data_IF_101480015846
#
_entry.id   IF_101480015846
#
_cell.length_a   1.000
_cell.length_b   1.000
_cell.length_c   1.000
_cell.angle_alpha   90.00
_cell.angle_beta   90.00
_cell.angle_gamma   90.00
#
_symmetry.space_group_name_H-M   'P 1'
#
loop_
_entity.id
_entity.type
_entity.pdbx_description
1 polymer ?
#
# COMPACT_ATOMS: atom_id res chain seq x y z
N UNK A 1 -10.48 0.05 -17.73
CA UNK A 1 -11.42 0.89 -17.02
C UNK A 1 -11.95 2.30 -17.97
N UNK A 2 -12.80 2.55 -17.87
CA UNK A 2 -12.93 4.22 -18.74
C UNK A 2 -13.41 5.04 -17.88
N UNK A 3 -12.60 6.33 -18.28
CA UNK A 3 -13.23 7.83 -17.73
C UNK A 3 -13.54 8.60 -18.83
N UNK A 4 -14.55 9.31 -18.66
CA UNK A 4 -14.67 10.49 -19.58
C UNK A 4 -16.23 10.96 -19.06
N UNK A 5 -16.90 10.55 -20.58
CA UNK A 5 -18.44 10.28 -20.52
C UNK A 5 -19.13 9.09 -20.92
N UNK A 6 -19.82 8.89 -20.12
CA UNK A 6 -20.81 7.31 -20.40
C UNK A 6 -21.84 7.60 -21.56
N UNK A 7 -22.42 6.45 -22.12
CA UNK A 7 -23.24 6.69 -23.08
C UNK A 7 -24.51 7.58 -22.89
N UNK A 8 -24.72 7.67 -21.11
CA UNK A 8 -25.83 8.69 -20.76
C UNK A 8 -25.28 9.93 -20.30
N UNK A 9 -24.63 10.57 -21.07
CA UNK A 9 -24.08 11.98 -20.60
C UNK A 9 -22.94 11.88 -19.22
N UNK A 10 -23.68 10.96 -18.17
CA UNK A 10 -22.86 10.52 -17.05
C UNK A 10 -21.22 11.02 -16.72
N UNK A 11 -20.65 11.58 -16.39
CA UNK A 11 -19.17 12.05 -16.07
C UNK A 11 -19.15 10.45 -15.33
N UNK A 12 -17.97 9.84 -16.03
CA UNK A 12 -17.22 8.67 -14.88
C UNK A 12 -15.74 9.22 -14.52
N UNK A 13 -15.27 9.11 -13.35
CA UNK A 13 -14.33 9.89 -12.99
C UNK A 13 -13.12 8.88 -12.34
N UNK A 14 -12.34 9.37 -11.63
CA UNK A 14 -11.46 8.09 -10.53
C UNK A 14 -10.29 9.16 -10.02
N UNK A 15 -10.45 8.69 -8.72
CA UNK A 15 -9.60 8.75 -7.47
C UNK A 15 -8.67 9.09 -7.04
N UNK A 16 -7.10 9.46 -6.95
CA UNK A 16 -6.19 8.82 -6.93
C UNK A 16 -5.02 9.74 -5.47
N UNK A 17 -4.99 9.17 -4.74
CA UNK A 17 -4.04 10.20 -3.12
C UNK A 17 -2.72 9.38 -3.42
N UNK A 18 -1.56 9.87 -3.96
CA UNK A 18 -0.53 9.56 -3.65
C UNK A 18 0.69 10.46 -2.08
N UNK A 19 0.87 9.27 -1.17
CA UNK A 19 1.25 10.20 0.40
C UNK A 19 2.59 9.38 0.61
N UNK A 20 3.95 10.06 1.11
CA UNK A 20 4.79 9.39 1.53
C UNK A 20 4.81 9.48 3.24
N UNK A 21 4.58 8.54 4.15
CA UNK A 21 4.34 9.26 5.55
C UNK A 21 5.57 9.07 6.60
N UNK A 22 5.14 9.32 7.73
CA UNK A 22 6.44 9.78 8.73
C UNK A 22 7.53 8.47 8.50
N UNK A 23 8.92 8.95 8.61
CA UNK A 23 9.61 7.26 8.41
C UNK A 23 10.36 6.56 9.56
N UNK A 24 9.92 7.61 10.86
CA UNK A 24 11.18 7.29 11.82
C UNK A 24 10.87 6.18 12.48
N UNK A 25 11.45 4.98 12.41
CA UNK A 25 10.43 3.42 13.63
C UNK A 25 9.79 4.05 14.56
N UNK A 26 9.04 3.51 15.50
CA UNK A 26 8.86 3.55 16.53
C UNK A 26 7.48 4.43 16.43
N UNK A 27 7.66 5.62 16.04
CA UNK A 27 6.64 6.86 15.77
C UNK A 27 5.19 6.53 15.41
N UNK A 28 4.87 5.31 15.56
CA UNK A 28 3.68 4.88 15.48
C UNK A 28 2.00 5.95 15.52
N UNK A 29 2.31 6.20 16.85
CA UNK A 29 1.30 7.36 16.68
C UNK A 29 1.17 8.69 15.52
N UNK A 30 2.34 8.79 15.53
CA UNK A 30 2.09 9.76 14.51
C UNK A 30 1.99 9.20 12.93
N UNK A 31 2.24 8.28 12.29
CA UNK A 31 1.57 7.65 11.21
C UNK A 31 0.43 7.77 11.46
N UNK A 32 0.01 7.17 12.39
CA UNK A 32 -1.36 6.89 12.72
C UNK A 32 -2.44 7.99 12.59
N UNK A 33 -1.87 9.17 13.21
CA UNK A 33 -2.70 10.66 12.70
C UNK A 33 -2.69 10.56 11.21
N UNK A 34 -0.96 10.99 10.56
CA UNK A 34 -1.30 10.88 9.31
C UNK A 34 -2.27 10.21 8.45
N UNK A 35 -2.53 9.01 8.77
CA UNK A 35 -3.67 8.45 7.72
C UNK A 35 -4.79 8.71 8.41
N UNK A 36 -5.13 8.89 9.51
CA UNK A 36 -6.35 10.00 9.91
C UNK A 36 -6.82 10.90 8.96
N UNK A 37 -5.43 11.96 8.89
CA UNK A 37 -5.63 13.29 8.33
C UNK A 37 -6.15 13.13 6.57
N UNK A 38 -5.22 11.79 6.17
CA UNK A 38 -5.21 11.20 4.58
C UNK A 38 -6.60 11.01 4.40
N UNK A 39 -7.67 10.29 5.04
CA UNK A 39 -8.49 10.30 5.28
C UNK A 39 -9.89 11.51 4.78
N UNK A 40 -9.30 11.87 6.31
CA UNK A 40 -10.51 13.48 5.93
C UNK A 40 -10.05 14.39 4.96
N UNK A 41 -8.49 14.25 4.52
CA UNK A 41 -8.65 15.56 3.30
C UNK A 41 -9.09 14.42 1.63
N UNK A 42 -9.27 12.79 1.92
CA UNK A 42 -9.55 12.10 0.89
C UNK A 42 -11.02 12.18 0.54
N UNK A 43 -11.86 12.61 1.76
CA UNK A 43 -12.86 12.58 1.80
C UNK A 43 -13.30 13.86 1.74
N UNK A 44 -12.68 15.08 2.24
CA UNK A 44 -12.81 16.67 1.63
C UNK A 44 -12.43 16.74 -0.23
N UNK A 45 -11.04 16.34 -0.75
CA UNK A 45 -10.76 16.90 -1.89
C UNK A 45 -12.08 15.77 -2.61
N UNK A 46 -13.29 14.54 -2.61
CA UNK A 46 -14.16 13.75 -2.86
C UNK A 46 -15.38 15.14 -2.91
N UNK A 47 -15.72 15.56 -2.37
CA UNK A 47 -16.84 16.38 -1.74
C UNK A 47 -16.39 17.71 -2.49
N UNK A 48 -15.29 18.32 -2.70
CA UNK A 48 -15.20 19.94 -3.36
C UNK A 48 -15.21 19.16 -4.54
N UNK A 49 -14.73 18.16 -5.19
CA UNK A 49 -14.49 17.88 -6.47
C UNK A 49 -15.61 17.27 -7.76
N UNK A 50 -16.44 16.50 -6.46
CA UNK A 50 -18.12 16.24 -7.47
C UNK A 50 -18.53 17.15 -7.37
N UNK A 51 -19.55 16.73 -9.00
CA UNK A 51 -20.01 17.93 -9.23
C UNK A 51 -21.35 17.92 -8.18
N UNK A 52 -21.86 18.96 -7.60
CA UNK A 52 -22.96 19.72 -6.79
C UNK A 52 -24.43 18.55 -7.94
N UNK A 53 -25.13 17.97 -7.77
CA UNK A 53 -26.21 17.98 -8.17
C UNK A 53 -27.58 19.03 -8.46
N UNK A 54 -26.87 20.16 -8.03
CA UNK A 54 -27.67 21.11 -7.52
C UNK A 54 -27.07 22.51 -8.66
N UNK A 55 -25.95 22.00 -9.30
CA UNK A 55 -25.52 23.10 -9.78
C UNK A 55 -25.78 23.23 -11.81
N UNK A 56 -26.31 21.70 -12.19
CA UNK A 56 -26.96 21.77 -13.21
C UNK A 56 -27.86 20.12 -13.06
N UNK A 57 -28.95 20.01 -13.66
CA UNK A 57 -29.62 19.03 -13.58
C UNK A 57 -29.39 17.45 -13.78
N UNK A 58 -27.78 17.65 -13.59
CA UNK A 58 -27.10 16.39 -13.95
C UNK A 58 -26.93 15.37 -12.64
N UNK A 59 -26.87 14.32 -13.07
CA UNK A 59 -26.69 12.97 -12.92
C UNK A 59 -25.28 13.08 -11.66
N UNK A 60 -25.71 12.29 -10.34
CA UNK A 60 -23.82 12.63 -9.99
C UNK A 60 -23.00 11.71 -10.58
N UNK A 61 -21.52 12.14 -10.42
CA UNK A 61 -20.37 11.48 -10.78
C UNK A 61 -20.22 10.00 -10.91
N UNK A 62 -19.90 9.28 -11.82
CA UNK A 62 -20.07 7.82 -11.57
C UNK A 62 -18.48 7.61 -11.02
N UNK A 63 -18.59 7.14 -9.82
CA UNK A 63 -16.48 6.73 -9.42
C UNK A 63 -15.99 5.38 -10.12
N UNK A 64 -15.21 5.38 -10.97
CA UNK A 64 -14.77 4.16 -11.76
C UNK A 64 -13.69 3.33 -10.69
N UNK A 65 -12.79 4.10 -10.14
CA UNK A 65 -11.88 3.60 -9.13
C UNK A 65 -11.66 4.94 -8.25
N UNK A 66 -10.82 4.36 -6.88
CA UNK A 66 -10.54 5.44 -6.33
C UNK A 66 -9.23 4.49 -5.27
N UNK A 67 -8.45 5.28 -5.37
CA UNK A 67 -7.18 4.80 -4.97
C UNK A 67 -6.47 5.23 -3.59
N UNK A 68 -5.51 4.94 -3.03
CA UNK A 68 -4.65 5.48 -2.23
C UNK A 68 -3.34 4.72 -2.28
N UNK A 69 -2.14 4.94 -2.60
CA UNK A 69 -0.99 4.69 -3.06
C UNK A 69 0.19 5.55 -2.20
N UNK A 70 1.00 4.64 -2.65
CA UNK A 70 3.02 5.20 -1.48
C UNK A 70 3.06 4.50 -0.64
N UNK A 71 4.33 5.19 -0.39
CA UNK A 71 5.19 4.75 1.09
C UNK A 71 4.47 4.68 2.19
N UNK A 72 4.50 4.09 2.72
CA UNK A 72 3.32 3.83 4.45
C UNK A 72 4.45 3.94 5.60
N UNK A 73 5.52 3.81 5.16
CA UNK A 73 6.39 3.31 6.39
C UNK A 73 6.66 2.92 7.35
N UNK A 74 4.92 1.43 7.26
CA UNK A 74 5.10 0.65 8.36
C UNK A 74 4.66 -0.65 7.68
N UNK A 75 4.96 -1.91 8.24
CA UNK A 75 4.87 -2.64 7.56
C UNK A 75 3.59 -3.61 8.09
N UNK A 76 3.15 -4.78 7.29
CA UNK A 76 2.21 -5.63 7.93
C UNK A 76 2.51 -7.36 8.53
N UNK A 77 3.24 -7.28 8.77
CA UNK A 77 4.42 -8.30 9.41
C UNK A 77 5.07 -8.43 11.25
N UNK A 78 5.35 -6.63 10.86
CA UNK A 78 5.75 -7.31 12.22
C UNK A 78 4.90 -6.41 13.77
N UNK A 79 5.35 -6.60 14.45
CA UNK A 79 4.72 -6.36 16.32
C UNK A 79 4.70 -4.81 16.40
N UNK A 80 5.94 -4.31 16.18
CA UNK A 80 6.31 -3.04 15.89
C UNK A 80 5.52 -2.11 15.66
N UNK A 81 4.65 -2.19 14.41
CA UNK A 81 3.47 -1.24 13.63
C UNK A 81 2.44 -1.67 13.75
N UNK A 82 2.19 -2.68 14.86
CA UNK A 82 0.65 -3.12 15.29
C UNK A 82 -0.97 -2.00 15.39
N UNK A 83 -0.09 -0.83 15.64
CA UNK A 83 -1.16 -0.10 15.40
C UNK A 83 -1.54 0.89 14.39
N UNK A 84 -0.73 0.97 13.24
CA UNK A 84 -1.25 0.92 12.05
C UNK A 84 -1.18 -0.19 11.03
N UNK A 85 -1.07 -1.42 11.47
CA UNK A 85 -1.83 -2.55 10.96
C UNK A 85 -3.38 -2.22 11.22
N UNK A 86 -3.44 -2.41 12.45
CA UNK A 86 -5.30 -1.51 12.79
C UNK A 86 -5.87 -0.68 12.14
N UNK A 87 -5.36 0.09 11.53
CA UNK A 87 -6.06 1.69 11.17
C UNK A 87 -7.21 1.61 10.25
N UNK A 88 -7.84 2.16 10.56
CA UNK A 88 -9.40 2.66 9.87
C UNK A 88 -9.18 2.44 8.22
N UNK A 89 -8.19 3.06 7.75
CA UNK A 89 -7.93 3.15 6.28
C UNK A 89 -8.02 1.86 5.55
N UNK A 90 -7.70 0.18 6.31
CA UNK A 90 -7.66 -0.89 5.77
C UNK A 90 -9.06 -1.04 6.25
N UNK A 91 -10.39 -0.45 6.74
CA UNK A 91 -11.51 -0.63 6.91
C UNK A 91 -11.82 -0.14 5.41
N UNK A 92 -11.90 1.04 5.20
CA UNK A 92 -12.52 1.87 3.97
C UNK A 92 -11.97 1.67 2.58
N UNK A 93 -10.38 1.03 2.77
CA UNK A 93 -9.51 0.94 1.59
C UNK A 93 -9.08 -0.49 1.66
N UNK A 94 -9.01 -1.56 0.69
CA UNK A 94 -8.52 -2.33 0.73
C UNK A 94 -7.08 -2.85 0.19
N UNK A 95 -6.70 -3.71 0.83
CA UNK A 95 -5.06 -4.10 0.12
C UNK A 95 -5.33 -5.47 0.00
N UNK A 96 -5.03 -5.62 -1.73
CA UNK A 96 -5.13 -6.65 -2.49
C UNK A 96 -3.75 -7.70 -1.81
N UNK A 97 -3.16 -7.32 -0.74
CA UNK A 97 -1.81 -8.03 -0.85
C UNK A 97 -1.59 -8.59 1.05
N UNK A 98 -3.49 -8.35 1.51
CA UNK A 98 -3.21 -8.42 2.96
C UNK A 98 -4.48 -9.54 3.40
N UNK A 99 -4.09 -10.28 4.29
CA UNK A 99 -5.47 -10.92 4.85
C UNK A 99 -6.19 -10.60 6.24
N UNK A 100 -4.94 -9.94 6.65
CA UNK A 100 -5.67 -9.68 8.14
C UNK A 100 -4.24 -8.09 8.47
N UNK A 101 -4.47 -7.76 9.68
CA UNK A 101 -3.53 -6.92 10.36
C UNK A 101 -2.55 -7.95 11.12
N UNK A 102 -1.53 -7.57 10.50
CA UNK A 102 -0.35 -8.38 10.67
C UNK A 102 0.41 -9.68 9.88
N UNK A 103 -0.83 -9.84 8.88
CA UNK A 103 -0.96 -10.80 8.19
C UNK A 103 -1.19 -10.94 6.61
N UNK A 104 0.14 -10.22 5.74
CA UNK A 104 -0.09 -10.82 4.41
C UNK A 104 -0.19 -12.15 3.49
N UNK A 105 -1.07 -12.19 2.34
CA UNK A 105 -1.05 -13.05 1.35
C UNK A 105 0.25 -14.00 1.03
N UNK A 106 0.09 -15.15 1.02
CA UNK A 106 1.81 -16.09 0.87
C UNK A 106 2.35 -15.66 -0.13
N UNK A 107 1.88 -14.61 -1.32
CA UNK A 107 2.11 -14.66 -2.62
C UNK A 107 2.91 -13.14 -1.96
N UNK A 108 2.64 -12.16 -1.06
CA UNK A 108 2.96 -10.79 -0.89
C UNK A 108 4.18 -10.56 -0.17
N UNK A 109 4.91 -9.86 -1.04
CA UNK A 109 6.78 -9.70 -0.70
C UNK A 109 6.82 -8.24 -0.42
N UNK A 110 7.82 -8.14 1.25
CA UNK A 110 8.47 -7.20 1.18
C UNK A 110 9.18 -6.09 0.23
N UNK A 111 8.93 -4.60 -0.06
CA UNK A 111 9.20 -3.52 -1.02
C UNK A 111 10.34 -3.17 -0.30
N UNK A 112 10.67 -2.88 0.50
CA UNK A 112 12.39 -2.53 1.34
C UNK A 112 12.93 -3.53 1.09
N UNK A 113 14.26 -2.62 0.42
CA UNK A 113 15.20 -3.57 0.05
C UNK A 113 16.54 -3.01 0.59
N UNK A 114 17.54 -4.37 1.52
CA UNK A 114 18.79 -4.05 1.58
C UNK A 114 19.70 -3.31 1.28
N UNK A 115 20.31 -2.28 1.82
CA UNK A 115 20.71 -1.67 1.11
C UNK A 115 22.17 -2.23 1.04
N UNK A 116 22.48 -2.77 2.02
CA UNK A 116 23.78 -3.35 2.10
C UNK A 116 24.16 -5.03 0.69
N UNK A 117 23.64 -4.99 -0.20
CA UNK A 117 23.28 -5.40 -1.30
C UNK A 117 22.94 -5.07 -2.63
N UNK A 118 22.41 -3.70 -2.67
CA UNK A 118 22.37 -3.23 -3.54
C UNK A 118 22.70 -2.91 -4.79
N UNK A 119 24.01 -3.13 -4.37
CA UNK A 119 25.73 -3.40 -5.80
C UNK A 119 25.56 -4.46 -6.50
N UNK A 120 25.97 -5.74 -5.47
CA UNK A 120 25.82 -6.89 -6.22
C UNK A 120 25.15 -7.24 -7.11
N UNK A 121 26.30 -7.77 -7.69
CA UNK A 121 26.06 -8.44 -9.37
C UNK A 121 25.03 -9.43 -9.24
N UNK A 122 24.73 -10.15 -8.77
CA UNK A 122 23.65 -10.89 -8.39
C UNK A 122 22.45 -10.10 -8.77
N UNK A 123 22.08 -8.78 -8.50
CA UNK A 123 20.95 -7.78 -8.46
C UNK A 123 20.72 -6.97 -9.19
N UNK A 124 21.88 -6.99 -9.95
CA UNK A 124 22.00 -5.66 -10.93
C UNK A 124 21.74 -5.16 -12.09
N UNK A 125 20.29 -6.28 -12.21
CA UNK A 125 19.85 -6.40 -13.15
C UNK A 125 17.91 -6.61 -13.07
N UNK A 126 17.21 -5.51 -13.56
CA UNK A 126 15.86 -6.29 -13.30
C UNK A 126 15.12 -7.77 -13.36
N UNK A 127 15.93 -8.26 -14.48
CA UNK A 127 15.48 -9.98 -14.50
C UNK A 127 16.55 -10.78 -13.83
N UNK A 128 17.44 -10.08 -13.22
CA UNK A 128 18.41 -10.79 -12.18
C UNK A 128 17.53 -10.70 -10.47
N UNK A 129 17.23 -9.40 -10.60
CA UNK A 129 16.38 -9.23 -9.20
C UNK A 129 15.38 -10.13 -9.19
N UNK A 130 14.37 -10.04 -9.88
CA UNK A 130 13.13 -10.57 -10.26
C UNK A 130 13.39 -12.49 -10.15
N UNK A 131 14.64 -12.90 -10.19
CA UNK A 131 15.30 -14.19 -9.31
C UNK A 131 15.22 -14.44 -8.40
N UNK A 132 16.13 -13.33 -7.92
CA UNK A 132 16.27 -13.36 -6.50
C UNK A 132 14.89 -13.40 -5.86
N UNK A 133 13.84 -12.55 -6.07
CA UNK A 133 12.57 -12.34 -5.29
C UNK A 133 11.36 -13.74 -5.78
N UNK A 134 11.86 -14.55 -6.34
CA UNK A 134 10.92 -15.80 -6.57
C UNK A 134 11.76 -16.40 -5.83
N UNK A 135 13.35 -16.57 -5.06
CA UNK A 135 13.86 -17.44 -3.81
C UNK A 135 13.62 -17.08 -2.81
N UNK A 136 13.62 -18.10 -2.05
CA UNK A 136 12.86 -17.60 -0.18
C UNK A 136 14.23 -17.03 0.36
N UNK A 137 15.70 -17.90 -0.16
CA UNK A 137 17.01 -17.40 0.50
C UNK A 137 17.19 -15.99 0.09
N UNK A 138 16.89 -15.78 -1.22
CA UNK A 138 17.54 -14.65 -2.05
C UNK A 138 16.41 -13.44 -1.49
N UNK A 139 15.24 -13.31 -1.37
CA UNK A 139 14.52 -12.26 0.07
C UNK A 139 15.09 -12.36 1.02
N UNK A 140 15.62 -13.57 1.83
CA UNK A 140 15.96 -12.80 3.25
C UNK A 140 17.68 -12.39 3.09
N UNK A 141 18.45 -12.47 1.76
CA UNK A 141 19.19 -11.85 1.77
C UNK A 141 18.98 -10.14 1.28
N UNK A 142 17.83 -9.51 0.43
CA UNK A 142 18.36 -8.80 -0.17
C UNK A 142 16.78 -7.96 0.42
N UNK A 143 15.82 -8.26 1.32
CA UNK A 143 14.91 -8.12 1.47
C UNK A 143 15.12 -6.96 3.38
N UNK A 144 14.31 -5.93 3.68
CA UNK A 144 14.92 -5.76 4.73
C UNK A 144 13.64 -6.90 5.61
N UNK A 145 13.90 -7.88 6.82
CA UNK A 145 13.23 -7.84 7.49
C UNK A 145 12.68 -7.32 9.33
N UNK A 146 11.58 -7.45 9.89
CA UNK A 146 11.41 -7.18 10.74
C UNK A 146 12.52 -7.19 11.63
N UNK A 147 13.40 -6.15 12.55
CA UNK A 147 14.18 -6.60 13.47
C UNK A 147 13.86 -7.04 14.77
N UNK A 148 14.31 -7.84 14.87
CA UNK A 148 14.17 -9.06 16.53
C UNK A 148 15.13 -7.87 17.43
N UNK A 149 14.30 -7.89 18.25
CA UNK A 149 14.92 -6.66 19.78
C UNK A 149 16.03 -6.74 20.39
N UNK A 150 16.52 -7.37 19.98
CA UNK A 150 18.48 -7.86 20.44
C UNK A 150 19.72 -7.34 19.74
N UNK A 151 19.46 -7.14 18.04
CA UNK A 151 20.66 -7.67 17.32
C UNK A 151 20.60 -6.26 16.15
N UNK A 152 21.77 -5.94 15.87
CA UNK A 152 22.80 -5.28 14.89
C UNK A 152 22.05 -5.05 13.22
N UNK A 153 22.67 -3.72 13.06
CA UNK A 153 22.31 -3.11 11.66
C UNK A 153 22.25 -4.08 10.14
N UNK A 154 23.40 -5.19 10.30
CA UNK A 154 23.90 -6.57 9.13
C UNK A 154 22.68 -7.48 9.22
N UNK A 155 21.72 -7.85 8.41
CA UNK A 155 21.23 -9.10 7.79
C UNK A 155 21.61 -10.20 6.92
N UNK A 156 23.05 -9.58 6.30
CA UNK A 156 23.67 -10.48 4.92
C UNK A 156 24.34 -11.56 5.90
N UNK A 157 23.76 -12.82 5.22
CA UNK A 157 24.61 -14.32 6.13
C UNK A 157 24.37 -14.54 7.39
N UNK A 158 23.37 -13.89 8.17
CA UNK A 158 22.97 -14.62 9.21
C UNK A 158 21.93 -15.81 9.23
N UNK A 159 21.42 -16.89 9.90
CA UNK A 159 21.15 -18.15 9.82
C UNK A 159 20.05 -17.86 10.84
N UNK A 160 19.69 -16.34 11.29
CA UNK A 160 18.46 -16.20 12.02
C UNK A 160 17.07 -16.61 11.17
N UNK A 161 15.82 -17.67 11.91
CA UNK A 161 14.72 -17.89 11.49
C UNK A 161 14.02 -16.45 11.23
N UNK A 162 14.03 -16.24 10.02
CA UNK A 162 13.21 -14.78 9.29
C UNK A 162 11.93 -15.47 8.93
N UNK A 163 11.35 -14.86 9.45
CA UNK A 163 9.53 -15.50 8.79
C UNK A 163 8.75 -14.45 8.46
N UNK A 164 8.14 -14.93 7.13
CA UNK A 164 7.94 -13.63 6.11
C UNK A 164 7.92 -13.81 4.89
N UNK A 165 8.26 -12.87 4.36
CA UNK A 165 8.31 -12.06 2.90
C UNK A 165 9.31 -11.17 2.90
N UNK A 166 9.33 -10.22 4.10
CA UNK A 166 10.13 -9.32 4.35
C UNK A 166 9.48 -7.88 4.46
N UNK A 167 9.49 -6.38 4.76
CA UNK A 167 8.89 -5.40 4.78
C UNK A 167 8.48 -4.81 3.78
N UNK A 168 7.43 -5.20 3.89
CA UNK A 168 6.20 -4.51 2.75
C UNK A 168 5.66 -3.03 3.04
N UNK A 169 6.14 -1.62 2.82
CA UNK A 169 6.18 -0.83 3.54
C UNK A 169 5.52 0.38 2.34
N UNK A 170 5.60 -0.13 0.85
CA UNK A 170 4.76 0.27 0.05
C UNK A 170 3.38 -0.31 -0.16
N UNK A 171 2.44 0.65 -0.25
CA UNK A 171 1.02 -0.09 -0.17
C UNK A 171 0.08 0.76 -1.54
N UNK A 172 -0.66 -0.20 -1.80
CA UNK A 172 -2.16 -0.07 -3.45
C UNK A 172 -3.04 -0.62 -2.53
N UNK A 173 -3.75 1.03 -2.53
CA UNK A 173 -4.86 0.35 -1.81
C UNK A 173 -5.95 0.50 -2.36
N UNK A 174 -7.64 0.22 -2.41
CA UNK A 174 -8.63 0.78 -3.07
C UNK A 174 -9.95 0.22 -2.73
N UNK A 175 -10.74 1.18 -3.09
CA UNK A 175 -11.89 1.40 -2.30
C UNK A 175 -12.87 0.72 -3.02
N UNK A 176 -13.47 -0.44 -2.00
CA UNK A 176 -14.73 -1.14 -2.75
C UNK A 176 -15.67 -0.38 -3.04
N UNK A 177 -16.36 0.61 -1.92
CA UNK A 177 -17.64 0.89 -1.98
C UNK A 177 -17.76 2.54 -3.19
N UNK A 178 -19.26 2.39 -4.03
CA UNK A 178 -19.10 3.41 -4.87
C UNK A 178 -18.86 2.75 -6.45
N UNK A 179 -18.20 1.65 -6.00
CA UNK A 179 -18.21 0.54 -7.71
C UNK A 179 -19.26 -0.01 -8.08
N UNK A 180 -20.39 0.39 -9.22
CA UNK A 180 -21.27 -0.36 -9.47
C UNK A 180 -20.56 -1.66 -10.69
N UNK A 181 -21.25 -2.65 -10.10
CA UNK A 181 -20.98 -3.44 -10.77
C UNK A 181 -21.56 -3.90 -11.99
N UNK A 182 -21.86 -3.55 -12.79
CA UNK A 182 -22.63 -3.10 -13.92
C UNK A 182 -21.75 -3.36 -15.21
N UNK A 183 -20.67 -3.25 -14.65
CA UNK A 183 -19.49 -3.71 -16.30
C UNK A 183 -19.74 -5.50 -16.52
N UNK A 184 -21.01 -5.51 -17.32
CA UNK A 184 -20.43 -6.63 -18.00
C UNK A 184 -20.77 -6.16 -19.48
N UNK A 185 -19.73 -5.71 -20.33
CA UNK A 185 -19.74 -6.05 -21.64
C UNK A 185 -19.92 -7.18 -22.24
#
# INVERSE_FOLDING_TARGET
>A
VQVGTSHQEQRIVGYITCTHLHAIEGDASVRCEQLDLLLQWGAEFRRNTARSAAQEKGVEDQVAFDVILGDLNFDNCSSEDKLEQQHSVFTQYRDPCRLGPGEDKPWALGTLLDTSGLYDEEVSSPESLQKVMENEEGRKEYLVFPASKNHCPSQKGRKIPLKGNGRRIDYILYREEGLRADWKV
#
